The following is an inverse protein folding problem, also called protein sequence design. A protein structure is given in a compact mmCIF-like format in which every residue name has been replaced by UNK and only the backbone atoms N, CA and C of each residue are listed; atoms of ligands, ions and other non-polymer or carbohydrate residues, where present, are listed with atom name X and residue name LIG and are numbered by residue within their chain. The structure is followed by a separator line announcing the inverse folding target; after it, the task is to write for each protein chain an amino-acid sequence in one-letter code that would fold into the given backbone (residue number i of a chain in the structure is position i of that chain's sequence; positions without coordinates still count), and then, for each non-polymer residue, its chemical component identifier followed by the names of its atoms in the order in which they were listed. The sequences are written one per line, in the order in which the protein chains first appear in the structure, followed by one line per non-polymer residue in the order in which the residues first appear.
data_IF_395167986836
#
_entry.id   IF_395167986836
#
_cell.length_a   1.000
_cell.length_b   1.000
_cell.length_c   1.000
_cell.angle_alpha   90.00
_cell.angle_beta   90.00
_cell.angle_gamma   90.00
#
_symmetry.space_group_name_H-M   'P 1'
#
loop_
_entity.id
_entity.type
_entity.pdbx_description
1 polymer ?
#
# COMPACT_ATOMS: atom_id res chain seq x y z
N UNK A 1 20.60 6.32 1.97
CA UNK A 1 19.63 7.01 3.25
C UNK A 1 19.20 8.18 3.47
N UNK A 2 18.78 8.81 2.49
CA UNK A 2 18.39 10.56 2.84
C UNK A 2 17.25 10.96 3.78
N UNK A 3 16.23 10.02 3.44
CA UNK A 3 14.55 9.95 3.82
C UNK A 3 14.74 9.93 5.14
N UNK A 4 15.02 9.20 6.10
CA UNK A 4 15.56 8.99 7.47
C UNK A 4 15.43 10.61 8.23
N UNK A 5 16.35 10.95 8.04
CA UNK A 5 16.24 12.63 8.60
C UNK A 5 15.07 13.64 7.80
N UNK A 6 14.06 13.14 6.86
CA UNK A 6 12.94 13.82 6.74
C UNK A 6 11.72 13.52 7.43
N UNK A 7 11.97 12.48 8.31
CA UNK A 7 11.16 12.17 9.28
C UNK A 7 11.38 12.92 10.91
N UNK A 8 12.72 13.12 11.32
CA UNK A 8 13.35 13.71 12.30
C UNK A 8 13.69 15.28 11.73
N UNK A 9 12.68 15.93 11.15
CA UNK A 9 13.78 17.58 10.17
C UNK A 9 12.97 17.99 11.36
N UNK A 10 12.09 18.09 11.90
CA UNK A 10 11.61 19.43 12.78
C UNK A 10 11.91 18.70 14.38
N UNK A 11 11.77 20.01 15.17
CA UNK A 11 11.91 19.55 16.58
C UNK A 11 11.04 18.87 17.50
N UNK A 12 9.78 19.38 16.98
CA UNK A 12 8.35 18.62 17.42
C UNK A 12 8.40 16.95 16.88
N UNK A 13 9.07 16.85 15.90
CA UNK A 13 9.41 15.18 15.53
C UNK A 13 10.47 14.45 15.68
N UNK A 14 11.40 15.32 15.98
CA UNK A 14 13.20 14.93 16.94
C UNK A 14 12.13 13.97 18.64
N UNK A 15 11.11 14.99 18.80
CA UNK A 15 10.38 15.29 20.26
C UNK A 15 9.51 13.78 20.71
N UNK A 16 8.56 13.61 19.70
CA UNK A 16 7.62 12.55 19.68
C UNK A 16 8.63 10.95 19.40
N UNK A 17 9.77 11.34 18.43
CA UNK A 17 10.58 9.99 18.42
C UNK A 17 11.09 9.89 19.47
N UNK A 18 11.38 10.48 20.17
CA UNK A 18 12.65 10.46 21.45
C UNK A 18 11.16 10.11 22.80
N UNK A 19 10.61 10.51 22.51
CA UNK A 19 9.21 10.02 23.51
C UNK A 19 8.50 8.43 23.02
N UNK A 20 8.42 8.24 22.06
CA UNK A 20 8.40 6.55 22.12
C UNK A 20 9.69 5.99 22.07
N UNK A 21 10.59 6.03 21.45
CA UNK A 21 12.23 5.66 21.96
C UNK A 21 12.17 5.17 23.57
N UNK A 22 11.79 6.07 23.88
CA UNK A 22 11.69 5.96 25.92
C UNK A 22 10.82 5.26 25.98
N UNK A 23 9.31 5.40 25.58
CA UNK A 23 8.42 4.42 25.63
C UNK A 23 8.40 2.67 25.62
N UNK A 24 8.89 2.53 24.32
CA UNK A 24 9.16 1.43 23.80
C UNK A 24 10.61 0.75 24.23
N UNK A 25 11.45 1.17 25.00
CA UNK A 25 13.01 0.85 25.55
C UNK A 25 14.03 0.91 24.39
N UNK A 26 13.72 1.86 23.42
CA UNK A 26 14.35 1.36 21.86
C UNK A 26 15.66 2.67 21.88
N UNK A 27 16.67 2.51 21.46
CA UNK A 27 17.31 3.61 21.11
C UNK A 27 17.16 4.59 20.36
N UNK A 28 17.90 5.46 19.85
CA UNK A 28 17.35 6.69 19.25
C UNK A 28 17.13 6.15 17.54
N UNK A 29 15.97 6.75 17.30
CA UNK A 29 15.19 6.08 16.13
C UNK A 29 15.96 6.51 14.61
N UNK A 30 16.45 7.46 14.51
CA UNK A 30 17.27 7.89 13.17
C UNK A 30 18.00 6.53 12.87
N UNK A 31 19.09 6.42 14.28
CA UNK A 31 20.50 5.61 14.57
C UNK A 31 19.54 4.32 14.03
N UNK A 32 19.52 4.06 14.86
CA UNK A 32 18.00 2.82 14.63
C UNK A 32 17.66 2.27 13.35
N UNK A 33 17.15 3.08 12.52
CA UNK A 33 16.67 3.00 11.19
C UNK A 33 17.52 3.12 10.24
N UNK A 34 18.13 3.74 10.32
CA UNK A 34 19.93 3.97 9.80
C UNK A 34 20.61 2.23 9.96
N UNK A 35 21.03 1.87 11.17
CA UNK A 35 21.39 0.79 11.03
C UNK A 35 20.74 -0.21 10.79
N UNK A 36 19.29 -0.49 10.46
CA UNK A 36 18.86 -1.79 9.97
C UNK A 36 18.46 -1.55 8.90
N UNK A 37 18.28 -0.55 8.12
CA UNK A 37 17.84 -0.41 6.61
C UNK A 37 19.82 -0.35 6.39
N UNK A 38 20.91 -0.09 6.92
CA UNK A 38 22.04 -1.26 6.21
C UNK A 38 22.29 -2.67 5.88
N UNK A 39 21.57 -3.53 7.07
CA UNK A 39 21.97 -4.90 7.25
C UNK A 39 20.46 -5.20 6.13
N UNK A 40 19.09 -5.09 5.82
CA UNK A 40 18.42 -5.33 4.93
C UNK A 40 19.12 -5.61 3.66
N UNK A 41 17.99 -6.94 3.44
CA UNK A 41 18.99 -7.51 2.39
C UNK A 41 17.86 -8.08 1.35
N UNK A 42 17.49 -8.77 0.58
CA UNK A 42 16.58 -9.35 -0.20
C UNK A 42 15.82 -10.82 0.63
N UNK A 43 16.38 -11.26 1.08
CA UNK A 43 15.97 -12.53 1.58
C UNK A 43 14.75 -12.06 2.95
N UNK A 44 15.18 -11.10 3.64
CA UNK A 44 14.70 -10.47 4.99
C UNK A 44 13.25 -9.59 4.32
N UNK A 45 13.41 -8.91 3.22
CA UNK A 45 12.38 -8.74 2.60
C UNK A 45 11.45 -9.60 2.25
N UNK A 46 11.67 -10.49 1.74
CA UNK A 46 10.88 -11.54 0.67
C UNK A 46 10.03 -12.47 1.99
N UNK A 47 11.03 -12.40 3.34
CA UNK A 47 10.24 -13.11 4.29
C UNK A 47 9.38 -12.56 4.80
N UNK A 48 9.28 -11.20 5.59
CA UNK A 48 8.57 -10.00 5.64
C UNK A 48 7.21 -10.16 4.67
N UNK A 49 7.14 -10.36 3.43
CA UNK A 49 6.16 -9.63 2.25
C UNK A 49 5.49 -11.15 2.65
N UNK A 50 6.31 -12.68 3.00
CA UNK A 50 5.56 -13.75 3.12
C UNK A 50 4.39 -13.96 4.73
N UNK A 51 5.15 -12.90 5.46
CA UNK A 51 5.06 -12.90 6.95
C UNK A 51 3.59 -12.24 6.92
N UNK A 52 3.74 -11.13 6.14
CA UNK A 52 2.50 -9.70 7.00
C UNK A 52 1.68 -9.37 5.64
N UNK A 53 1.96 -10.08 4.04
CA UNK A 53 1.25 -9.54 3.06
C UNK A 53 0.52 -10.97 2.80
N UNK A 54 -1.04 -10.21 2.51
CA UNK A 54 -2.03 -12.02 2.07
C UNK A 54 -2.83 -11.12 1.04
N UNK A 55 -3.25 -11.98 0.02
CA UNK A 55 -4.30 -11.45 -1.07
C UNK A 55 -5.31 -12.05 -0.51
N UNK A 56 -5.37 -12.80 0.55
CA UNK A 56 -6.83 -13.58 1.28
C UNK A 56 -7.19 -12.53 2.16
N UNK A 57 -6.52 -12.10 3.07
CA UNK A 57 -6.85 -10.92 4.00
C UNK A 57 -6.74 -9.37 3.79
N UNK A 58 -7.45 -9.17 2.71
CA UNK A 58 -6.93 -7.59 2.32
C UNK A 58 -7.98 -6.72 2.26
N UNK A 59 -8.25 -5.78 2.72
CA UNK A 59 -9.04 -4.80 2.54
C UNK A 59 -8.50 -3.51 2.07
N UNK A 60 -9.72 -3.16 0.75
CA UNK A 60 -9.10 -2.17 -0.03
C UNK A 60 -10.07 -1.15 0.17
N UNK A 61 -10.08 0.00 0.42
CA UNK A 61 -11.04 1.39 0.51
C UNK A 61 -10.55 2.55 -0.68
N UNK A 62 -11.53 2.80 -1.75
CA UNK A 62 -11.45 3.60 -2.36
C UNK A 62 -12.05 5.02 -2.11
N UNK A 63 -11.38 6.01 -2.95
CA UNK A 63 -12.46 7.28 -3.06
C UNK A 63 -12.67 7.41 -4.32
N UNK A 64 -13.90 7.57 -4.61
CA UNK A 64 -14.47 7.39 -6.30
C UNK A 64 -15.48 8.18 -6.66
N UNK A 65 -15.75 9.03 -7.84
CA UNK A 65 -16.70 9.96 -8.21
C UNK A 65 -17.67 8.88 -8.99
N UNK A 66 -17.47 7.56 -9.08
CA UNK A 66 -18.37 6.72 -9.37
C UNK A 66 -18.29 5.31 -8.86
N UNK A 67 -19.04 5.16 -7.69
CA UNK A 67 -18.44 4.30 -6.93
C UNK A 67 -19.48 3.00 -7.49
N UNK A 68 -20.59 3.33 -8.18
CA UNK A 68 -21.79 2.34 -8.58
C UNK A 68 -20.99 1.61 -9.68
N UNK A 69 -20.25 2.33 -10.65
CA UNK A 69 -19.65 1.80 -11.77
C UNK A 69 -18.03 1.06 -11.55
N UNK A 70 -17.72 1.58 -10.59
CA UNK A 70 -16.50 0.83 -9.95
C UNK A 70 -16.59 -0.51 -9.48
N UNK A 71 -17.73 -0.38 -8.46
CA UNK A 71 -18.33 -1.95 -8.06
C UNK A 71 -18.46 -2.72 -9.04
N UNK A 72 -19.28 -2.34 -10.26
CA UNK A 72 -19.86 -3.02 -10.86
C UNK A 72 -18.58 -3.90 -11.86
N UNK A 73 -17.42 -2.71 -11.95
CA UNK A 73 -15.99 -3.27 -12.62
C UNK A 73 -15.71 -4.24 -12.07
N UNK A 74 -15.45 -3.96 -10.88
CA UNK A 74 -14.41 -5.09 -9.67
C UNK A 74 -15.12 -6.97 -9.47
N UNK A 75 -16.25 -6.33 -9.81
CA UNK A 75 -17.05 -8.16 -9.52
C UNK A 75 -17.38 -8.89 -10.98
N UNK A 76 -17.47 -7.85 -11.89
CA UNK A 76 -17.55 -8.25 -13.27
C UNK A 76 -16.16 -9.19 -13.56
N UNK A 77 -15.39 -9.14 -13.17
CA UNK A 77 -13.86 -9.74 -13.52
C UNK A 77 -13.55 -9.30 -15.22
N UNK A 78 -14.06 -8.20 -15.75
CA UNK A 78 -13.29 -7.87 -17.38
C UNK A 78 -12.15 -7.61 -17.19
N UNK A 79 -12.03 -7.71 -18.62
CA UNK A 79 -10.45 -7.48 -18.61
C UNK A 79 -10.47 -5.88 -18.23
N UNK A 80 -9.02 -5.65 -17.42
CA UNK A 80 -8.57 -4.67 -16.56
C UNK A 80 -7.49 -4.07 -17.40
N UNK A 81 -7.65 -3.46 -18.10
CA UNK A 81 -6.47 -2.18 -19.28
C UNK A 81 -5.52 -1.58 -18.63
N UNK A 82 -4.66 -1.42 -18.57
CA UNK A 82 -3.71 -0.51 -17.80
C UNK A 82 -3.06 0.52 -18.96
N UNK A 83 -2.68 1.76 -18.56
CA UNK A 83 -2.47 2.94 -19.60
C UNK A 83 -1.65 3.65 -18.94
N UNK A 84 -0.66 3.82 -19.64
CA UNK A 84 0.89 4.54 -19.43
C UNK A 84 0.83 6.01 -19.93
N UNK A 85 1.60 7.06 -19.91
CA UNK A 85 2.00 8.06 -20.23
C UNK A 85 2.62 8.42 -21.48
N UNK A 86 3.39 7.37 -21.40
CA UNK A 86 4.24 7.12 -22.69
C UNK A 86 4.68 5.64 -22.55
N UNK A 87 5.59 5.22 -24.08
CA UNK A 87 5.78 4.18 -24.43
C UNK A 87 6.44 2.81 -23.00
N UNK A 88 6.05 1.79 -23.43
CA UNK A 88 6.49 0.59 -22.39
C UNK A 88 7.47 -0.49 -23.00
N UNK A 89 8.23 -0.95 -22.53
CA UNK A 89 9.10 -1.94 -22.85
C UNK A 89 7.86 -3.59 -23.36
N UNK A 90 8.00 -4.16 -24.78
CA UNK A 90 6.79 -5.00 -24.80
C UNK A 90 7.36 -6.17 -23.81
N UNK A 91 8.10 -6.45 -22.83
CA UNK A 91 7.72 -7.80 -22.08
C UNK A 91 6.44 -7.04 -20.64
N UNK A 92 6.67 -5.84 -20.98
CA UNK A 92 5.82 -5.28 -19.16
C UNK A 92 4.45 -5.44 -19.71
N UNK A 93 4.24 -5.29 -21.13
CA UNK A 93 2.64 -4.69 -21.91
C UNK A 93 2.05 -6.24 -22.16
N UNK A 94 3.40 -7.24 -22.29
CA UNK A 94 2.67 -8.69 -22.50
C UNK A 94 2.53 -9.38 -20.85
N UNK A 95 2.87 -8.49 -20.33
CA UNK A 95 2.62 -9.05 -18.35
C UNK A 95 1.46 -8.24 -17.90
N UNK A 96 1.50 -7.21 -18.30
CA UNK A 96 0.06 -6.51 -17.83
C UNK A 96 -1.01 -6.85 -18.51
N UNK A 97 -1.59 -7.76 -20.08
CA UNK A 97 -2.08 -8.71 -20.30
C UNK A 97 -2.50 -9.34 -19.81
N UNK A 98 -1.19 -10.19 -19.39
CA UNK A 98 -1.70 -11.54 -18.56
C UNK A 98 -2.52 -10.57 -17.24
N UNK A 99 -2.33 -9.73 -16.48
CA UNK A 99 -2.78 -9.25 -15.06
C UNK A 99 -3.75 -9.25 -15.51
N UNK A 100 -4.51 -8.19 -16.88
CA UNK A 100 -5.69 -7.38 -16.57
C UNK A 100 -6.60 -8.35 -16.94
N UNK A 101 -6.11 -9.79 -17.85
CA UNK A 101 -7.35 -11.04 -17.48
C UNK A 101 -7.55 -12.09 -16.38
N UNK A 102 -6.75 -11.68 -15.27
CA UNK A 102 -6.98 -12.25 -14.33
C UNK A 102 -8.31 -11.90 -13.29
N UNK A 103 -8.99 -13.42 -13.62
CA UNK A 103 -10.27 -13.39 -12.57
C UNK A 103 -10.18 -13.27 -11.08
N UNK A 104 -10.26 -12.54 -10.51
CA UNK A 104 -10.09 -12.04 -9.28
C UNK A 104 -11.73 -13.24 -8.16
N UNK A 105 -12.94 -13.38 -8.94
CA UNK A 105 -13.89 -13.37 -8.42
C UNK A 105 -14.09 -12.67 -7.14
N UNK A 106 -14.70 -11.51 -7.16
CA UNK A 106 -14.64 -11.03 -6.39
C UNK A 106 -16.46 -11.10 -5.90
N UNK A 107 -16.26 -11.65 -4.42
CA UNK A 107 -18.42 -11.87 -4.38
C UNK A 107 -18.87 -10.92 -4.22
N UNK A 108 -19.87 -10.15 -4.97
CA UNK A 108 -20.33 -8.76 -4.94
C UNK A 108 -20.82 -8.50 -3.36
N UNK A 109 -21.03 -9.69 -2.03
CA UNK A 109 -21.00 -9.61 -0.91
C UNK A 109 -20.20 -8.69 -0.08
N UNK A 110 -18.93 -8.63 -0.70
CA UNK A 110 -17.76 -8.25 -0.34
C UNK A 110 -17.36 -6.95 -0.60
N UNK A 111 -18.14 -6.11 -1.75
CA UNK A 111 -18.20 -4.71 -1.84
C UNK A 111 -18.97 -4.16 -1.66
N UNK A 112 -18.64 -3.00 -0.59
CA UNK A 112 -19.80 -2.09 -0.29
C UNK A 112 -19.43 -0.80 -0.73
N UNK A 113 -20.63 -0.12 -1.02
CA UNK A 113 -20.56 1.49 -1.74
C UNK A 113 -20.99 1.75 -0.19
N UNK A 114 -20.30 3.18 0.07
CA UNK A 114 -20.93 4.18 1.26
C UNK A 114 -20.95 5.21 0.64
N UNK A 115 -21.83 5.99 0.72
CA UNK A 115 -22.27 7.83 0.64
C UNK A 115 -21.07 8.28 1.44
N UNK A 116 -20.19 9.25 0.74
CA UNK A 116 -19.50 10.33 1.29
C UNK A 116 -20.14 11.00 2.80
N UNK A 117 -21.24 11.49 2.39
CA UNK A 117 -22.33 11.85 3.56
C UNK A 117 -22.73 11.26 4.44
N UNK A 118 -22.12 9.52 4.87
CA UNK A 118 -22.45 9.06 5.60
C UNK A 118 -20.99 8.59 6.32
N UNK A 119 -19.82 8.78 5.73
CA UNK A 119 -18.49 8.45 6.42
C UNK A 119 -18.11 9.75 7.42
N UNK A 120 -18.64 11.14 7.37
CA UNK A 120 -18.43 12.06 8.54
C UNK A 120 -19.51 12.32 9.46
N UNK A 121 -19.05 12.08 10.79
CA UNK A 121 -20.13 12.51 11.72
C UNK A 121 -20.48 13.91 11.52
N UNK A 122 -21.89 13.99 11.82
CA UNK A 122 -22.89 14.91 11.53
C UNK A 122 -22.11 15.79 12.68
#
# INVERSE_FOLDING_TARGET
MKNVFVMTARQDQQLGYALDSRWYGTGEFADIIRERLRRLNLRDVNAAIKRHLSAENLSIVIITRDAAGLRDALVGDAFSPVTYDGDKPAPLLEEDRRIGALKLGIDTAKVRVTPASDVFAR
#
